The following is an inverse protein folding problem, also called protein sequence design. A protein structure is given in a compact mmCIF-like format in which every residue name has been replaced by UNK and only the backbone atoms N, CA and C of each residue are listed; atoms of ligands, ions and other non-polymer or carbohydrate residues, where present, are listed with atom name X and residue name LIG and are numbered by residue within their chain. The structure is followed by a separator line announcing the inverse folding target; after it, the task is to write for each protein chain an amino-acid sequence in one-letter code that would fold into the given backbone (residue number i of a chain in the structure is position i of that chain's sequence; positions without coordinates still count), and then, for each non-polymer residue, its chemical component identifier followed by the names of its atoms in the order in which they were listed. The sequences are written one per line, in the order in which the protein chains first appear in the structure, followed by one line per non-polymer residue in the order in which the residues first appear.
data_IF_887482412124
#
_entry.id   IF_887482412124
#
_cell.length_a   1.000
_cell.length_b   1.000
_cell.length_c   1.000
_cell.angle_alpha   90.00
_cell.angle_beta   90.00
_cell.angle_gamma   90.00
#
_symmetry.space_group_name_H-M   'P 1'
#
loop_
_entity.id
_entity.type
_entity.pdbx_description
1 polymer ?
#
# COMPACT_ATOMS: atom_id res chain seq x y z
N UNK A 1 -18.58 -5.92 7.95
CA UNK A 1 -18.15 -4.66 7.92
C UNK A 1 -16.30 -4.72 8.14
N UNK A 2 -15.63 -3.74 7.95
CA UNK A 2 -14.68 -4.18 8.07
C UNK A 2 -13.96 -4.50 9.58
N UNK A 3 -14.44 -4.79 10.52
CA UNK A 3 -14.48 -5.52 11.81
C UNK A 3 -14.19 -6.91 11.84
N UNK A 4 -15.32 -7.44 10.96
CA UNK A 4 -15.42 -8.66 10.30
C UNK A 4 -13.94 -9.91 9.78
N UNK A 5 -13.03 -8.82 9.09
CA UNK A 5 -11.82 -9.45 8.42
C UNK A 5 -10.68 -9.49 9.70
N UNK A 6 -11.13 -8.78 10.90
CA UNK A 6 -10.14 -8.63 12.04
C UNK A 6 -9.63 -9.99 12.61
N UNK A 7 -10.08 -11.05 12.15
CA UNK A 7 -10.21 -12.56 13.30
C UNK A 7 -9.35 -13.38 11.92
N UNK A 8 -9.23 -12.82 10.48
CA UNK A 8 -9.24 -13.55 9.39
C UNK A 8 -7.48 -13.97 9.64
N UNK A 9 -6.63 -15.34 9.96
CA UNK A 9 -5.63 -15.39 9.94
C UNK A 9 -4.42 -15.20 9.70
N UNK A 10 -5.06 -14.90 8.65
CA UNK A 10 -3.78 -14.36 7.26
C UNK A 10 -2.93 -13.32 7.58
N UNK A 11 -3.88 -12.28 8.56
CA UNK A 11 -3.38 -11.05 9.13
C UNK A 11 -2.26 -11.27 10.26
N UNK A 12 -2.31 -12.57 10.73
CA UNK A 12 -1.15 -12.70 11.69
C UNK A 12 0.01 -13.17 10.56
N UNK A 13 0.00 -13.80 9.41
CA UNK A 13 1.01 -14.37 8.85
C UNK A 13 1.79 -12.82 7.80
N UNK A 14 1.37 -11.70 7.88
CA UNK A 14 1.37 -10.41 7.06
C UNK A 14 1.97 -9.63 7.15
N UNK A 15 3.12 -8.52 6.77
CA UNK A 15 3.47 -7.16 7.35
C UNK A 15 2.75 -6.00 6.91
N UNK A 16 2.14 -5.93 6.27
CA UNK A 16 1.34 -4.82 5.60
C UNK A 16 0.31 -5.11 4.89
N UNK A 17 -1.09 -4.40 4.55
CA UNK A 17 -2.16 -4.44 3.61
C UNK A 17 -1.35 -4.04 2.09
N UNK A 18 -1.83 -3.98 0.97
CA UNK A 18 -1.40 -3.31 -0.24
C UNK A 18 -3.37 -2.92 0.06
N UNK A 19 -3.55 -1.19 0.15
CA UNK A 19 -5.01 -0.69 -0.26
C UNK A 19 -5.17 0.15 -1.44
N UNK A 20 -4.12 0.63 -2.36
CA UNK A 20 -3.65 1.35 -3.29
C UNK A 20 -3.21 0.22 -4.55
N UNK A 21 -4.57 -0.84 -5.01
CA UNK A 21 -4.05 -1.41 -5.89
C UNK A 21 -4.76 -0.62 -6.84
N UNK A 22 -3.55 -0.30 -8.25
CA UNK A 22 -3.93 0.20 -9.78
C UNK A 22 -4.91 -1.03 -10.66
N UNK A 23 -5.05 -2.14 -10.44
CA UNK A 23 -5.78 -2.99 -10.72
C UNK A 23 -7.07 -3.44 -10.30
N UNK A 24 -7.34 -2.94 -9.19
CA UNK A 24 -8.74 -2.81 -8.42
C UNK A 24 -9.48 -1.75 -8.17
N UNK A 25 -11.01 -2.09 -7.86
CA UNK A 25 -11.64 -1.13 -7.91
C UNK A 25 -11.32 -0.10 -6.95
N UNK A 26 -11.53 1.31 -7.21
CA UNK A 26 -11.50 2.19 -6.22
C UNK A 26 -12.31 2.12 -4.58
N UNK A 27 -13.62 1.52 -4.74
CA UNK A 27 -14.46 0.56 -4.03
C UNK A 27 -13.86 0.06 -3.17
N UNK A 28 -12.87 -0.76 -3.21
CA UNK A 28 -12.27 -2.29 -2.78
C UNK A 28 -10.86 -1.59 -2.26
N UNK A 29 -10.38 -0.73 -2.85
CA UNK A 29 -9.01 -0.11 -1.93
C UNK A 29 -9.72 0.30 -0.72
N UNK A 30 -11.09 1.46 -0.76
CA UNK A 30 -11.21 1.81 0.08
C UNK A 30 -11.74 1.03 1.16
N UNK A 31 -12.17 0.07 0.73
CA UNK A 31 -12.29 -1.35 2.01
C UNK A 31 -11.43 -1.42 2.84
N UNK A 32 -10.17 -2.18 1.96
CA UNK A 32 -8.78 -2.34 2.67
C UNK A 32 -8.25 -1.61 3.12
N UNK A 33 -8.40 -0.31 2.88
CA UNK A 33 -7.73 0.79 4.25
C UNK A 33 -8.20 1.05 5.07
N UNK A 34 -10.06 0.68 5.07
CA UNK A 34 -10.66 0.72 6.31
C UNK A 34 -10.25 -0.51 7.19
N UNK A 35 -10.12 -1.62 6.64
CA UNK A 35 -9.19 -2.87 7.48
C UNK A 35 -8.75 -3.10 8.05
N UNK A 36 -7.28 -2.21 7.15
CA UNK A 36 -6.15 -2.16 7.60
C UNK A 36 -5.47 -0.92 8.59
N UNK A 37 -6.50 0.01 8.88
CA UNK A 37 -6.37 1.13 9.30
C UNK A 37 -7.27 0.62 10.85
N UNK A 38 -8.51 -0.44 11.13
CA UNK A 38 -8.92 -1.47 11.99
C UNK A 38 -7.86 -1.73 12.56
N UNK A 39 -7.09 -2.92 12.25
CA UNK A 39 -5.56 -3.46 12.30
C UNK A 39 -4.65 -2.98 12.64
N UNK A 40 -4.83 -1.35 12.44
CA UNK A 40 -3.46 -0.83 12.79
C UNK A 40 -2.23 -1.36 11.95
N UNK A 41 -2.31 -1.99 10.79
CA UNK A 41 -1.23 -2.18 10.03
C UNK A 41 -1.02 -1.32 8.78
N UNK A 42 0.79 -1.61 8.79
CA UNK A 42 1.56 -0.97 7.82
C UNK A 42 0.45 -1.19 6.15
N UNK A 43 0.68 -0.09 5.49
CA UNK A 43 0.09 0.17 3.72
C UNK A 43 0.94 0.12 3.00
N UNK A 44 0.49 -0.15 1.87
CA UNK A 44 1.17 -0.49 0.91
C UNK A 44 0.25 0.34 -0.33
N UNK A 45 1.00 0.38 -1.69
CA UNK A 45 0.41 0.43 -2.92
C UNK A 45 1.58 0.30 -3.97
N UNK A 46 0.82 -0.04 -4.92
CA UNK A 46 1.31 -1.10 -6.56
C UNK A 46 0.35 -0.56 -7.41
N UNK A 47 1.25 -0.44 -8.54
CA UNK A 47 -0.04 -0.47 -10.16
C UNK A 47 -0.30 -1.03 -10.69
N UNK A 48 -0.20 -2.65 -10.36
CA UNK A 48 -0.34 -3.71 -10.77
C UNK A 48 -0.40 -3.54 -12.38
N UNK A 49 0.58 -2.81 -12.90
CA UNK A 49 0.29 -2.58 -14.03
C UNK A 49 0.40 -3.63 -15.46
N UNK A 50 -0.59 -4.09 -15.94
CA UNK A 50 -0.39 -4.64 -17.13
C UNK A 50 -0.06 -3.98 -18.78
N UNK A 51 -0.23 -2.05 -18.72
CA UNK A 51 0.26 -1.78 -19.46
C UNK A 51 1.68 -0.32 -19.11
N UNK A 52 2.02 0.13 -20.15
CA UNK A 52 2.31 1.51 -19.78
C UNK A 52 1.79 2.76 -18.93
N UNK A 53 0.47 2.63 -19.31
CA UNK A 53 -0.47 3.56 -18.87
C UNK A 53 -0.50 3.39 -17.34
N UNK A 54 -0.38 2.22 -16.84
CA UNK A 54 -0.89 1.81 -15.66
C UNK A 54 0.57 2.12 -14.66
N UNK A 55 1.66 2.04 -15.29
CA UNK A 55 2.60 2.45 -14.54
C UNK A 55 2.37 3.53 -13.40
N UNK A 56 2.88 3.72 -11.90
CA UNK A 56 3.03 4.30 -11.12
C UNK A 56 1.25 5.03 -10.52
N UNK A 57 0.39 4.08 -11.21
CA UNK A 57 -1.10 4.69 -10.74
C UNK A 57 -0.81 5.25 -8.91
N UNK A 58 -0.54 4.41 -8.66
CA UNK A 58 -0.02 3.85 -7.14
C UNK A 58 1.04 3.20 -6.87
N UNK A 59 1.98 3.62 -5.90
CA UNK A 59 3.14 3.41 -5.26
C UNK A 59 3.58 3.22 -3.93
N UNK A 60 4.15 2.88 -3.44
CA UNK A 60 4.93 2.89 -1.68
C UNK A 60 5.62 3.88 -2.12
N UNK A 61 5.82 4.65 -1.30
CA UNK A 61 6.69 6.04 -0.82
C UNK A 61 7.39 5.37 0.20
N UNK A 62 9.04 5.65 0.64
CA UNK A 62 9.54 5.21 1.68
C UNK A 62 10.20 6.57 2.12
N UNK A 63 10.28 6.55 3.40
CA UNK A 63 10.49 7.68 3.94
C UNK A 63 12.37 7.88 3.87
N UNK A 64 12.63 6.81 3.67
CA UNK A 64 14.52 7.10 3.25
C UNK A 64 14.56 6.14 2.05
N UNK A 65 15.64 6.81 1.67
CA UNK A 65 16.27 6.14 0.07
C UNK A 65 16.56 4.90 0.77
N UNK A 66 16.55 3.70 -0.87
CA UNK A 66 16.73 2.39 -0.34
C UNK A 66 17.56 2.15 -1.41
N UNK A 67 18.74 1.79 -1.23
CA UNK A 67 20.26 1.50 -2.23
C UNK A 67 20.13 -0.14 -2.33
N UNK A 68 19.76 -0.55 -1.89
CA UNK A 68 19.98 -2.44 -1.77
C UNK A 68 18.16 -3.51 -1.46
N UNK A 69 18.40 -4.09 -1.13
CA UNK A 69 17.53 -5.16 -0.73
C UNK A 69 17.40 -5.37 0.89
N UNK A 70 18.80 -5.10 1.28
CA UNK A 70 18.53 -5.35 2.42
C UNK A 70 17.71 -4.01 3.47
N UNK A 71 18.22 -3.00 2.92
CA UNK A 71 17.13 -1.36 3.03
C UNK A 71 15.66 -1.71 3.18
N UNK A 72 15.71 -2.69 1.76
CA UNK A 72 14.13 -2.19 1.57
C UNK A 72 13.51 -3.33 2.16
N UNK A 73 13.88 -4.30 2.89
CA UNK A 73 13.73 -5.38 3.63
C UNK A 73 13.52 -4.65 5.20
N UNK A 74 14.33 -4.13 5.52
CA UNK A 74 14.89 -2.99 7.23
C UNK A 74 13.79 -2.00 7.29
N UNK A 75 13.17 -1.40 6.21
CA UNK A 75 12.42 -0.35 5.74
C UNK A 75 10.92 -0.97 5.75
N UNK A 76 10.52 -2.22 4.89
CA UNK A 76 9.49 -2.88 5.36
C UNK A 76 9.25 -3.56 6.75
N UNK A 77 9.88 -3.76 7.19
CA UNK A 77 9.70 -4.23 8.90
C UNK A 77 9.64 -3.21 9.38
N UNK A 78 9.55 -1.91 9.10
CA UNK A 78 10.07 -0.68 9.93
C UNK A 78 8.72 -0.51 10.26
N UNK A 79 7.96 -0.32 9.16
CA UNK A 79 6.64 0.15 8.59
C UNK A 79 6.32 1.52 8.39
N UNK A 80 7.99 2.24 8.06
CA UNK A 80 8.05 3.49 7.62
C UNK A 80 7.97 4.02 5.85
N UNK A 81 7.15 3.99 5.67
CA UNK A 81 6.61 3.78 4.36
C UNK A 81 4.97 4.54 4.27
N UNK A 82 4.32 4.71 3.38
CA UNK A 82 2.53 4.97 3.00
C UNK A 82 2.42 4.56 0.88
N UNK A 83 1.11 4.40 0.65
CA UNK A 83 0.74 4.15 -0.02
C UNK A 83 0.67 5.74 -0.83
N UNK A 84 0.68 6.30 -2.47
CA UNK A 84 1.16 7.06 -2.96
C UNK A 84 0.51 7.54 -3.88
N UNK A 85 0.10 8.44 -4.84
CA UNK A 85 -0.44 8.34 -6.30
C UNK A 85 0.25 9.45 -6.49
N UNK A 86 -0.02 9.93 -8.12
CA UNK A 86 0.31 11.06 -8.65
C UNK A 86 2.25 11.01 -9.47
N UNK A 87 2.70 10.07 -8.92
CA UNK A 87 3.67 9.94 -9.46
C UNK A 87 4.11 10.05 -10.69
N UNK A 88 2.78 10.04 -11.80
CA UNK A 88 3.32 10.00 -12.97
C UNK A 88 2.75 11.64 -13.57
N UNK A 89 1.99 12.06 -13.36
CA UNK A 89 1.76 14.05 -12.75
C UNK A 89 2.86 14.70 -12.72
N UNK A 90 4.09 14.04 -11.63
CA UNK A 90 4.66 15.26 -10.77
C UNK A 90 4.45 15.25 -9.44
N UNK A 91 3.31 15.21 -9.17
CA UNK A 91 2.62 15.71 -8.01
C UNK A 91 2.50 14.37 -6.95
N UNK A 92 3.48 13.68 -7.11
CA UNK A 92 3.47 12.94 -5.42
C UNK A 92 2.92 13.40 -3.97
N UNK A 93 1.80 12.59 -3.57
CA UNK A 93 0.89 13.00 -2.26
C UNK A 93 0.92 11.75 -1.78
N UNK A 94 0.51 11.28 -0.51
CA UNK A 94 0.07 9.85 0.20
C UNK A 94 -1.55 9.92 -0.34
N UNK A 95 -1.73 8.87 -0.56
CA UNK A 95 -2.63 8.33 -1.00
C UNK A 95 -3.82 8.03 0.48
N UNK A 96 -5.24 8.84 0.73
CA UNK A 96 -6.19 8.73 1.81
C UNK A 96 -7.57 8.36 1.08
N UNK A 97 -8.03 7.90 1.91
CA UNK A 97 -9.80 7.78 1.56
C UNK A 97 -10.44 8.14 2.75
#
# INVERSE_FOLDING_TARGET
EPEDAMNHPIFKLVNAVEVANGGTADEENDFAMKVAGVLNMPVTGGSDAHSTHGIGRFVTAFRNEINNQEEFLAALHAGSFHPAVGLRTGELRPYTV
#
